data_IF_596623645317
#
_entry.id   IF_596623645317
#
_cell.length_a   1.000
_cell.length_b   1.000
_cell.length_c   1.000
_cell.angle_alpha   90.00
_cell.angle_beta   90.00
_cell.angle_gamma   90.00
#
_symmetry.space_group_name_H-M   'P 1'
#
loop_
_entity.id
_entity.type
_entity.pdbx_description
1 polymer ?
#
# COMPACT_ATOMS: atom_id res chain seq x y z
N UNK A 1 -7.83 -17.88 -15.00
CA UNK A 1 -7.74 -16.48 -14.29
C UNK A 1 -7.09 -15.99 -13.21
N UNK A 2 -5.83 -15.00 -14.32
CA UNK A 2 -4.96 -14.53 -13.60
C UNK A 2 -4.83 -13.00 -12.67
N UNK A 3 -4.55 -12.86 -11.44
CA UNK A 3 -4.94 -11.85 -10.90
C UNK A 3 -3.50 -11.44 -11.05
N UNK A 4 -4.11 -9.80 -11.66
CA UNK A 4 -3.24 -9.03 -12.28
C UNK A 4 -3.11 -8.17 -10.74
N UNK A 5 -1.41 -8.68 -11.00
CA UNK A 5 -1.26 -7.31 -9.39
C UNK A 5 -0.20 -6.70 -9.89
N UNK A 6 -0.47 -5.10 -9.32
CA UNK A 6 0.60 -4.02 -9.61
C UNK A 6 0.97 -3.83 -8.56
N UNK A 7 2.43 -4.67 -9.14
CA UNK A 7 3.97 -4.40 -8.00
C UNK A 7 4.26 -2.81 -8.51
N UNK A 8 4.68 -1.93 -7.35
CA UNK A 8 5.33 -0.77 -7.34
C UNK A 8 6.61 -0.78 -6.21
N UNK A 9 7.92 -1.28 -6.89
CA UNK A 9 9.21 -0.92 -5.90
C UNK A 9 9.98 0.57 -6.22
N UNK A 10 9.34 1.06 -6.43
CA UNK A 10 10.02 2.56 -6.85
C UNK A 10 9.01 4.24 -6.01
N UNK A 11 9.98 4.40 -5.39
CA UNK A 11 9.02 5.46 -3.97
C UNK A 11 8.58 6.33 -4.52
N UNK A 12 8.76 6.50 -5.61
CA UNK A 12 8.73 7.87 -6.40
C UNK A 12 7.27 7.61 -7.35
N UNK A 13 7.29 6.49 -7.70
CA UNK A 13 5.71 5.46 -8.49
C UNK A 13 5.09 5.29 -7.30
N UNK A 14 4.96 4.72 -6.07
CA UNK A 14 4.48 4.65 -4.98
C UNK A 14 3.90 5.82 -4.79
N UNK A 15 4.48 7.26 -4.63
CA UNK A 15 4.00 8.25 -3.92
C UNK A 15 2.86 8.85 -5.27
N UNK A 16 3.42 8.62 -6.29
CA UNK A 16 2.38 9.04 -7.68
C UNK A 16 0.67 8.97 -7.86
N UNK A 17 1.16 7.05 -7.87
CA UNK A 17 0.20 6.32 -7.95
C UNK A 17 -0.88 5.60 -6.68
N UNK A 18 -0.41 5.73 -5.56
CA UNK A 18 -0.80 5.38 -4.34
C UNK A 18 -2.38 6.04 -4.19
N UNK A 19 -1.88 7.45 -4.14
CA UNK A 19 -3.33 7.88 -4.65
C UNK A 19 -4.33 7.35 -5.05
N UNK A 20 -4.50 7.31 -6.25
CA UNK A 20 -5.35 6.57 -6.92
C UNK A 20 -5.94 4.97 -6.31
N UNK A 21 -5.40 4.92 -5.60
CA UNK A 21 -5.73 3.28 -4.81
C UNK A 21 -6.33 3.41 -3.26
N UNK A 22 -7.13 4.52 -3.09
CA UNK A 22 -7.56 4.77 -1.71
C UNK A 22 -9.02 4.53 -1.93
N UNK A 23 -9.43 4.36 -0.85
CA UNK A 23 -9.78 3.00 -0.14
C UNK A 23 -10.17 1.59 -0.98
N UNK A 24 -9.40 1.00 -1.61
CA UNK A 24 -8.67 0.04 -2.15
C UNK A 24 -7.93 -0.80 -1.29
N UNK A 25 -8.54 -1.99 -1.11
CA UNK A 25 -7.11 -2.90 -0.84
C UNK A 25 -5.86 -3.57 -1.03
N UNK A 26 -4.75 -3.12 -0.11
CA UNK A 26 -3.36 -3.66 -0.87
C UNK A 26 -2.57 -4.09 0.01
N UNK A 27 -1.44 -4.59 -0.65
CA UNK A 27 -0.17 -5.13 0.72
C UNK A 27 0.89 -4.24 0.05
N UNK A 28 1.17 -4.53 1.51
CA UNK A 28 2.05 -3.35 1.50
C UNK A 28 3.54 -3.96 2.23
N UNK A 29 4.97 -4.63 1.64
CA UNK A 29 6.25 -5.13 2.05
C UNK A 29 7.10 -3.85 2.47
N UNK A 30 7.19 -4.07 3.89
CA UNK A 30 8.20 -3.00 4.51
C UNK A 30 9.67 -3.42 4.29
N UNK A 31 10.37 -2.44 4.43
CA UNK A 31 12.25 -2.85 4.80
C UNK A 31 12.35 -3.92 5.74
N UNK A 32 11.72 -4.12 6.57
CA UNK A 32 11.90 -5.54 7.71
C UNK A 32 11.50 -6.74 6.91
N UNK A 33 11.09 -6.54 6.07
CA UNK A 33 10.32 -7.45 5.30
C UNK A 33 8.59 -8.05 6.08
N UNK A 34 8.47 -7.82 6.65
CA UNK A 34 7.14 -7.72 7.38
C UNK A 34 6.26 -6.88 6.08
N UNK A 35 5.44 -8.26 5.90
CA UNK A 35 3.92 -7.58 4.50
C UNK A 35 2.58 -7.42 6.24
N UNK A 36 2.33 -6.35 5.33
CA UNK A 36 1.42 -5.84 5.70
C UNK A 36 -0.22 -6.09 4.91
N UNK A 37 -1.45 -6.06 4.95
CA UNK A 37 -2.56 -5.99 4.65
C UNK A 37 -3.68 -5.22 5.09
N UNK A 38 -4.08 -4.38 4.25
CA UNK A 38 -5.45 -3.87 4.51
C UNK A 38 -5.92 -3.03 3.58
N UNK A 39 -6.66 -2.12 4.03
CA UNK A 39 -7.49 -0.94 3.23
C UNK A 39 -6.74 0.42 3.67
N UNK A 40 -6.21 1.10 2.12
CA UNK A 40 -5.57 2.08 2.36
C UNK A 40 -6.64 3.33 2.33
N UNK A 41 -6.57 3.63 3.15
CA UNK A 41 -7.79 4.68 4.12
C UNK A 41 -7.23 5.85 3.49
N UNK A 42 -6.09 6.44 3.46
CA UNK A 42 -5.19 7.89 3.36
C UNK A 42 -4.17 7.62 2.63
N UNK A 43 -3.52 8.71 1.64
CA UNK A 43 -2.01 8.74 1.41
C UNK A 43 -1.69 9.87 1.13
N UNK A 44 -0.82 10.14 2.15
CA UNK A 44 -0.03 12.03 2.24
C UNK A 44 1.10 11.81 1.45
N UNK A 45 1.60 13.18 1.36
CA UNK A 45 2.82 12.96 0.32
C UNK A 45 4.53 12.44 1.36
N UNK A 46 3.93 11.75 2.75
CA UNK A 46 5.41 11.78 3.51
C UNK A 46 4.59 10.29 4.04
N UNK A 47 3.69 9.88 3.95
CA UNK A 47 2.55 8.69 4.52
C UNK A 47 1.50 7.88 4.28
N UNK A 48 1.53 6.81 4.50
CA UNK A 48 0.21 6.62 3.95
C UNK A 48 -0.37 5.90 5.04
N UNK A 49 -2.06 5.30 5.40
CA UNK A 49 -2.83 5.25 6.44
C UNK A 49 -2.96 4.28 5.95
N UNK A 50 -3.20 2.90 6.26
CA UNK A 50 -3.48 1.44 6.19
C UNK A 50 -4.37 0.95 7.47
N UNK A 51 -5.88 0.62 7.05
CA UNK A 51 -7.09 -0.10 7.63
C UNK A 51 -6.26 -1.36 8.39
N UNK A 52 -5.66 -2.06 9.23
CA UNK A 52 -5.96 -2.96 9.34
C UNK A 52 -6.84 -4.17 9.42
N UNK A 53 -7.15 -5.59 9.47
CA UNK A 53 -7.97 -6.31 9.59
C UNK A 53 -8.98 -6.37 10.79
N UNK A 54 -8.17 -5.71 11.86
CA UNK A 54 -8.27 -5.33 13.32
C UNK A 54 -9.18 -3.93 13.03
N UNK A 55 -9.75 -3.50 12.20
CA UNK A 55 -9.89 -2.15 12.19
C UNK A 55 -9.05 -1.03 12.48
N UNK A 56 -7.58 -1.21 12.80
CA UNK A 56 -7.12 -0.46 13.16
C UNK A 56 -6.08 0.85 12.15
N UNK A 57 -6.14 2.33 12.28
CA UNK A 57 -5.42 2.61 11.45
C UNK A 57 -3.98 2.78 11.76
N UNK A 58 -2.74 2.24 10.96
CA UNK A 58 -1.48 2.35 10.87
C UNK A 58 -0.71 3.07 9.72
N UNK A 59 -0.57 3.91 10.47
CA UNK A 59 0.86 5.06 9.65
C UNK A 59 1.54 4.18 9.17
N UNK A 60 2.56 4.19 7.75
CA UNK A 60 3.33 4.00 7.29
C UNK A 60 4.13 5.32 6.67
N UNK A 61 5.82 5.46 6.57
CA UNK A 61 6.15 6.43 6.35
C UNK A 61 6.74 5.86 4.82
N UNK A 62 6.73 5.99 3.40
CA UNK A 62 7.41 5.83 2.60
C UNK A 62 8.52 5.11 2.44
N UNK A 63 9.45 5.86 3.19
CA UNK A 63 11.13 5.47 3.57
C UNK A 63 10.97 3.94 4.20
N UNK A 64 9.98 3.49 4.61
CA UNK A 64 9.67 1.70 5.77
C UNK A 64 8.97 0.77 4.43
N UNK A 65 8.69 1.49 3.05
CA UNK A 65 7.55 0.41 2.54
C UNK A 65 8.81 0.11 1.42
N UNK A 66 9.19 -1.08 1.24
CA UNK A 66 9.42 -1.55 0.10
C UNK A 66 9.00 -1.73 -1.11
N UNK A 67 7.67 -2.68 -0.58
CA UNK A 67 7.25 -2.33 -1.76
C UNK A 67 5.59 -2.60 -2.01
N UNK A 68 5.12 -2.00 -2.65
CA UNK A 68 3.14 -2.06 -2.72
C UNK A 68 2.67 -2.77 -3.74
N UNK A 69 1.86 -3.46 -3.49
CA UNK A 69 1.08 -4.81 -4.34
C UNK A 69 -0.33 -4.22 -4.51
N UNK A 70 -0.64 -4.03 -5.57
CA UNK A 70 -2.39 -3.69 -5.79
C UNK A 70 -2.89 -4.79 -6.43
N UNK A 71 -4.43 -5.02 -5.90
CA UNK A 71 -5.31 -6.13 -6.83
C UNK A 71 -5.89 -5.36 -8.22
N UNK A 72 -5.45 -5.61 -8.83
CA UNK A 72 -6.33 -4.80 -9.71
C UNK A 72 -7.87 -5.37 -10.33
N UNK A 73 -8.19 -6.55 -9.89
CA UNK A 73 -9.51 -7.46 -10.04
C UNK A 73 -10.61 -7.27 -9.33
N UNK A 74 -10.51 -5.33 -8.99
CA UNK A 74 -11.38 -4.92 -8.17
C UNK A 74 -12.63 -4.26 -9.29
#
# INVERSE_FOLDING_TARGET
MGTRQLRLNDSVQIRKRIQEFVGKTISIVLTDNTAMFGVLEKADESKIVLKNMRMKNVSYTFDKIAEVYFDTNA
#
